data_IF_134516613458
#
_entry.id   IF_134516613458
#
_cell.length_a   1.000
_cell.length_b   1.000
_cell.length_c   1.000
_cell.angle_alpha   90.00
_cell.angle_beta   90.00
_cell.angle_gamma   90.00
#
_symmetry.space_group_name_H-M   'P 1'
#
loop_
_entity.id
_entity.type
_entity.pdbx_description
1 polymer ?
#
# COMPACT_ATOMS: atom_id res chain seq x y z
N UNK A 1 -9.73 16.99 -7.57
CA UNK A 1 -9.06 16.13 -7.07
C UNK A 1 -8.18 15.16 -7.56
N UNK A 2 -7.14 14.51 -7.10
CA UNK A 2 -6.26 13.98 -8.06
C UNK A 2 -6.45 12.29 -7.21
N UNK A 3 -7.23 11.38 -7.75
CA UNK A 3 -7.60 10.08 -7.05
C UNK A 3 -6.08 9.19 -7.61
N UNK A 4 -5.99 7.93 -6.87
CA UNK A 4 -4.81 7.38 -7.31
C UNK A 4 -5.41 5.89 -7.56
N UNK A 5 -5.56 5.14 -8.65
CA UNK A 5 -5.92 4.05 -8.77
C UNK A 5 -5.15 2.83 -8.07
N UNK A 6 -5.35 2.10 -7.33
CA UNK A 6 -4.12 1.05 -6.28
C UNK A 6 -5.05 -0.28 -6.80
N UNK A 7 -4.01 -1.55 -6.73
CA UNK A 7 -4.47 -2.74 -6.73
C UNK A 7 -4.22 -3.45 -4.84
N UNK A 8 -5.74 -3.61 -4.78
CA UNK A 8 -5.57 -4.52 -3.30
C UNK A 8 -5.02 -5.84 -3.38
N UNK A 9 -4.48 -6.18 -2.31
CA UNK A 9 -4.06 -7.93 -2.15
C UNK A 9 -4.98 -8.99 -2.44
N UNK A 10 -6.75 -8.30 -2.63
CA UNK A 10 -7.90 -9.33 -3.00
C UNK A 10 -7.74 -9.35 -4.02
N UNK A 11 -7.59 -8.41 -4.96
CA UNK A 11 -7.31 -8.24 -6.45
C UNK A 11 -8.34 -7.39 -7.16
N UNK A 12 -8.99 -6.49 -5.89
CA UNK A 12 -9.85 -5.37 -6.52
C UNK A 12 -9.32 -4.37 -6.81
N UNK A 13 -9.49 -3.51 -7.70
CA UNK A 13 -8.70 -1.84 -7.95
C UNK A 13 -9.70 -0.77 -7.18
N UNK A 14 -9.29 -0.16 -6.34
CA UNK A 14 -9.38 1.13 -5.39
C UNK A 14 -8.87 2.12 -6.05
N UNK A 15 -10.32 2.94 -5.96
CA UNK A 15 -9.42 4.68 -6.14
C UNK A 15 -9.09 5.46 -4.65
N UNK A 16 -7.64 5.52 -4.46
CA UNK A 16 -7.50 5.67 -3.34
C UNK A 16 -7.31 7.60 -3.48
N UNK A 17 -8.06 7.95 -2.69
CA UNK A 17 -8.07 9.51 -2.65
C UNK A 17 -6.52 10.12 -1.49
N UNK A 18 -5.65 10.64 -1.81
CA UNK A 18 -4.37 10.50 -1.09
C UNK A 18 -4.29 11.79 0.39
N UNK A 19 -5.65 12.89 -0.56
CA UNK A 19 -6.07 13.64 0.77
C UNK A 19 -6.87 13.38 1.74
N UNK A 20 -7.65 12.10 1.47
CA UNK A 20 -8.36 11.31 2.43
C UNK A 20 -7.31 9.93 2.82
N UNK A 21 -6.48 9.68 2.65
CA UNK A 21 -5.84 8.81 3.98
C UNK A 21 -5.34 9.50 5.17
N UNK A 22 -6.04 8.54 6.32
CA UNK A 22 -5.94 8.98 7.91
C UNK A 22 -4.24 8.07 7.84
N UNK A 23 -4.25 7.23 7.88
CA UNK A 23 -2.88 6.29 7.90
C UNK A 23 -2.61 5.55 7.25
N UNK A 24 -1.08 4.80 6.85
CA UNK A 24 -0.79 4.09 6.01
C UNK A 24 0.30 2.83 7.27
N UNK A 25 -0.03 1.75 7.11
CA UNK A 25 0.29 0.69 8.46
C UNK A 25 0.88 -0.50 7.25
N UNK A 26 2.36 -0.52 7.76
CA UNK A 26 2.95 -1.36 7.31
C UNK A 26 2.59 -2.81 7.78
N UNK A 27 2.08 -3.93 7.53
CA UNK A 27 1.38 -5.27 8.19
C UNK A 27 2.50 -6.46 8.17
N UNK A 28 3.00 -6.38 6.81
CA UNK A 28 4.38 -7.21 6.81
C UNK A 28 5.43 -6.99 5.69
N UNK A 29 6.63 -7.02 6.99
CA UNK A 29 7.74 -6.16 6.74
C UNK A 29 8.80 -7.09 5.76
N UNK A 30 9.34 -6.63 5.35
CA UNK A 30 10.53 -7.59 4.23
C UNK A 30 11.10 -7.64 5.55
N UNK A 31 11.81 -9.18 5.86
CA UNK A 31 12.55 -9.12 6.71
C UNK A 31 13.39 -9.56 5.95
N UNK A 32 15.17 -9.71 5.69
CA UNK A 32 16.11 -9.41 5.29
C UNK A 32 17.20 -10.66 5.96
N UNK A 33 15.79 -11.28 6.53
CA UNK A 33 16.66 -12.64 7.28
C UNK A 33 16.60 -14.11 6.61
N UNK A 34 17.78 -14.31 6.37
CA UNK A 34 17.93 -15.65 6.23
C UNK A 34 18.04 -16.40 4.85
N UNK A 35 19.16 -17.26 4.59
CA UNK A 35 18.83 -18.42 3.49
C UNK A 35 18.07 -18.44 2.15
N UNK A 36 18.88 -17.59 1.27
CA UNK A 36 19.28 -18.07 0.27
C UNK A 36 18.40 -19.05 -0.84
N UNK A 37 17.39 -19.37 -0.67
CA UNK A 37 16.80 -20.35 -1.53
C UNK A 37 14.86 -20.03 -1.18
N UNK A 38 13.77 -18.97 -0.36
CA UNK A 38 12.81 -19.36 -0.53
C UNK A 38 12.24 -18.03 -0.75
N UNK A 39 11.79 -17.45 -2.01
CA UNK A 39 10.93 -16.48 -2.05
C UNK A 39 11.45 -14.63 -1.27
N UNK A 40 11.12 -13.68 -2.23
CA UNK A 40 10.74 -12.30 -2.19
C UNK A 40 9.52 -12.56 -1.75
N UNK A 41 9.17 -12.20 -0.15
CA UNK A 41 7.83 -11.97 0.06
C UNK A 41 7.78 -10.28 0.02
N UNK A 42 6.79 -10.05 -0.80
CA UNK A 42 6.38 -8.65 -0.82
C UNK A 42 6.11 -8.29 0.06
N UNK A 43 6.59 -7.02 0.44
CA UNK A 43 5.99 -6.00 1.81
C UNK A 43 4.27 -5.87 1.58
N UNK A 44 3.46 -5.94 2.52
CA UNK A 44 2.34 -5.59 2.71
C UNK A 44 1.70 -4.04 3.48
N UNK A 45 1.22 -3.37 3.24
CA UNK A 45 0.46 -1.96 3.80
C UNK A 45 -0.88 -2.41 3.60
N UNK A 46 -0.93 -1.32 4.61
CA UNK A 46 -2.75 -1.46 5.03
C UNK A 46 -2.73 0.15 4.87
N UNK A 47 -4.29 0.68 4.48
CA UNK A 47 -4.10 1.96 3.74
C UNK A 47 -5.49 2.20 4.65
N UNK A 48 -5.28 2.93 5.95
CA UNK A 48 -6.58 3.18 6.34
C UNK A 48 -7.32 4.86 5.98
N UNK A 49 -8.12 4.92 5.43
CA UNK A 49 -9.10 6.01 5.43
C UNK A 49 -9.65 7.16 6.10
N UNK A 50 -10.02 8.19 6.17
CA UNK A 50 -10.99 8.90 7.36
C UNK A 50 -11.85 8.55 7.26
N UNK A 51 -12.65 7.47 6.14
CA UNK A 51 -14.08 7.56 6.27
C UNK A 51 -14.30 6.31 6.73
N UNK A 52 -13.16 5.76 7.21
CA UNK A 52 -13.40 4.32 8.06
C UNK A 52 -13.50 2.72 7.19
N UNK A 53 -12.93 3.39 5.67
CA UNK A 53 -12.48 1.99 5.09
C UNK A 53 -11.13 2.16 4.84
N UNK A 54 -10.62 0.67 5.04
CA UNK A 54 -9.73 -0.16 4.60
C UNK A 54 -8.79 -0.86 3.69
N UNK A 55 -7.96 -0.67 3.32
CA UNK A 55 -7.34 -0.98 1.82
C UNK A 55 -5.88 -1.78 2.28
N UNK A 56 -5.84 -2.83 1.93
CA UNK A 56 -4.77 -3.74 2.09
C UNK A 56 -3.98 -3.55 0.50
N UNK A 57 -2.71 -3.47 0.65
CA UNK A 57 -2.36 -2.92 -0.96
C UNK A 57 -0.79 -3.79 -0.73
N UNK A 58 -0.15 -3.86 -1.69
CA UNK A 58 1.07 -4.49 -1.78
C UNK A 58 2.37 -3.57 -2.36
N UNK A 59 3.64 -3.65 -1.63
CA UNK A 59 4.09 -2.50 -1.69
C UNK A 59 4.57 -1.98 -3.19
N UNK A 60 4.41 -2.81 -4.16
CA UNK A 60 4.78 -1.68 -5.64
C UNK A 60 3.36 -0.90 -5.80
N UNK A 61 2.33 -1.29 -5.24
CA UNK A 61 0.73 -0.33 -5.51
C UNK A 61 1.36 0.86 -3.64
N UNK A 62 2.01 0.46 -3.18
CA UNK A 62 1.94 1.67 -1.87
C UNK A 62 3.41 2.07 -2.53
N UNK A 63 3.94 2.15 -2.74
CA UNK A 63 5.13 2.80 -4.02
C UNK A 63 4.71 3.58 -4.27
N UNK A 64 3.66 3.53 -5.85
CA UNK A 64 3.21 4.55 -6.80
C UNK A 64 2.35 5.41 -5.47
N UNK A 65 1.36 5.23 -4.69
CA UNK A 65 0.66 5.88 -3.59
C UNK A 65 1.71 7.13 -3.11
N UNK A 66 3.21 6.51 -2.52
CA UNK A 66 3.47 7.39 -1.71
C UNK A 66 4.37 8.54 -2.58
N UNK A 67 4.65 8.33 -4.40
CA UNK A 67 5.56 8.91 -5.08
C UNK A 67 4.56 9.96 -5.44
N UNK A 68 2.96 9.53 -5.32
CA UNK A 68 2.19 10.53 -5.78
C UNK A 68 1.69 11.94 -4.78
N UNK A 69 1.69 11.29 -3.70
CA UNK A 69 1.34 11.82 -2.33
C UNK A 69 2.83 12.99 -1.70
N UNK A 70 3.77 12.71 -2.31
CA UNK A 70 4.94 13.26 -1.74
C UNK A 70 4.86 14.14 -3.57
N UNK A 71 4.75 14.30 -4.66
CA UNK A 71 4.76 15.23 -5.44
C UNK A 71 3.46 15.95 -5.71
N UNK A 72 2.93 16.50 -4.86
CA UNK A 72 1.99 17.37 -4.15
C UNK A 72 2.63 18.73 -3.33
#
# INVERSE_FOLDING_TARGET
MKTINVKTTDGHQVEINPAAISEIVEVQKEDPGFLGIFGFQEGKYQVCMSDGHTYDIAQGEHDKLQQDITSI
#
